data_IF_262261123908
#
_entry.id   IF_262261123908
#
_cell.length_a   1.000
_cell.length_b   1.000
_cell.length_c   1.000
_cell.angle_alpha   90.00
_cell.angle_beta   90.00
_cell.angle_gamma   90.00
#
_symmetry.space_group_name_H-M   'P 1'
#
loop_
_entity.id
_entity.type
_entity.pdbx_description
1 polymer ?
#
# COMPACT_ATOMS: atom_id res chain seq x y z
N UNK A 1 -7.17 -30.90 -17.31
CA UNK A 1 -5.69 -29.69 -18.28
C UNK A 1 -4.14 -30.31 -18.28
N UNK A 2 -4.03 -30.89 -19.58
CA UNK A 2 -2.53 -31.50 -19.69
C UNK A 2 -1.26 -30.43 -18.79
N UNK A 3 -0.93 -31.02 -17.81
CA UNK A 3 0.16 -29.77 -17.13
C UNK A 3 1.69 -29.90 -18.06
N UNK A 4 2.39 -28.99 -17.92
CA UNK A 4 3.77 -28.76 -19.05
C UNK A 4 4.89 -29.57 -18.03
N UNK A 5 5.73 -30.10 -18.90
CA UNK A 5 6.64 -31.05 -18.42
C UNK A 5 7.57 -30.30 -17.47
N UNK A 6 8.08 -29.27 -17.51
CA UNK A 6 8.69 -28.13 -16.46
C UNK A 6 7.74 -27.80 -15.17
N UNK A 7 6.49 -27.83 -15.22
CA UNK A 7 5.84 -27.60 -14.06
C UNK A 7 5.75 -29.20 -13.60
N UNK A 8 5.65 -30.19 -14.32
CA UNK A 8 5.56 -31.91 -13.62
C UNK A 8 6.76 -31.89 -13.05
N UNK A 9 8.22 -31.29 -13.33
CA UNK A 9 9.19 -32.10 -12.87
C UNK A 9 9.24 -30.92 -11.63
N UNK A 10 9.17 -29.51 -11.35
CA UNK A 10 9.35 -28.78 -10.57
C UNK A 10 7.91 -29.11 -9.31
N UNK A 11 6.95 -29.88 -9.87
CA UNK A 11 5.91 -30.53 -9.13
C UNK A 11 6.47 -31.43 -7.87
N UNK A 12 7.53 -32.24 -8.49
CA UNK A 12 8.06 -33.36 -8.01
C UNK A 12 9.18 -32.51 -6.75
N UNK A 13 9.51 -31.78 -6.45
CA UNK A 13 10.17 -31.22 -5.77
C UNK A 13 9.32 -30.47 -4.53
N UNK A 14 8.53 -30.64 -4.26
CA UNK A 14 7.34 -30.37 -3.22
C UNK A 14 6.50 -31.67 -2.80
N UNK A 15 6.35 -31.69 -1.44
CA UNK A 15 5.48 -32.78 -0.78
C UNK A 15 4.83 -32.04 -0.07
N UNK A 16 3.17 -32.26 -0.58
CA UNK A 16 2.57 -31.31 0.11
C UNK A 16 1.70 -31.42 1.25
N UNK A 17 2.49 -33.03 2.00
CA UNK A 17 1.98 -33.46 2.76
C UNK A 17 3.00 -32.85 4.11
N UNK A 18 3.96 -32.24 3.38
CA UNK A 18 5.09 -32.11 4.64
C UNK A 18 4.87 -30.22 4.57
N UNK A 19 5.26 -29.96 6.03
CA UNK A 19 4.57 -28.65 6.52
C UNK A 19 6.67 -28.19 6.48
N UNK A 20 6.86 -27.15 5.80
CA UNK A 20 8.27 -26.60 5.86
C UNK A 20 8.36 -25.40 6.48
N UNK A 21 10.04 -25.55 6.92
CA UNK A 21 9.75 -24.40 7.54
C UNK A 21 10.22 -23.18 6.66
N UNK A 22 10.10 -21.94 7.23
CA UNK A 22 10.17 -20.89 6.36
C UNK A 22 11.63 -20.44 5.37
N UNK A 23 12.34 -20.99 5.88
CA UNK A 23 13.62 -20.74 5.05
C UNK A 23 13.59 -21.89 4.15
N UNK A 24 13.03 -22.87 4.17
CA UNK A 24 13.37 -24.03 4.14
C UNK A 24 11.89 -23.72 2.37
N UNK A 25 11.12 -23.64 3.28
CA UNK A 25 10.17 -23.22 1.92
C UNK A 25 10.71 -21.96 1.08
N UNK A 26 11.74 -21.22 1.29
CA UNK A 26 11.74 -19.85 0.66
C UNK A 26 12.68 -20.34 -0.80
N UNK A 27 13.87 -21.45 -0.18
CA UNK A 27 15.22 -21.93 -0.89
C UNK A 27 14.03 -23.46 -1.61
N UNK A 28 13.05 -23.56 -1.67
CA UNK A 28 12.34 -24.76 -2.54
C UNK A 28 11.33 -24.08 -3.61
N UNK A 29 10.84 -22.55 -3.12
CA UNK A 29 10.77 -22.06 -4.06
C UNK A 29 11.15 -21.37 -4.94
N UNK A 30 12.73 -21.11 -4.73
CA UNK A 30 14.01 -20.59 -5.84
C UNK A 30 14.09 -21.65 -6.51
N UNK A 31 14.20 -22.93 -5.76
CA UNK A 31 14.82 -24.37 -6.65
C UNK A 31 13.56 -24.83 -7.77
N UNK A 32 12.35 -24.09 -7.33
CA UNK A 32 10.77 -24.34 -8.44
C UNK A 32 10.68 -23.31 -9.63
N UNK A 33 11.41 -22.35 -9.68
CA UNK A 33 11.08 -21.46 -10.11
C UNK A 33 12.01 -22.11 -11.95
N UNK A 34 11.09 -21.99 -12.88
CA UNK A 34 11.33 -22.48 -14.02
C UNK A 34 11.01 -21.55 -15.36
N UNK A 35 10.70 -20.25 -14.96
CA UNK A 35 10.62 -19.04 -15.63
C UNK A 35 12.01 -18.30 -16.28
N UNK A 36 12.08 -17.78 -17.42
CA UNK A 36 13.09 -17.11 -18.07
C UNK A 36 13.47 -15.37 -17.67
N UNK A 37 12.14 -15.38 -16.36
CA UNK A 37 12.28 -13.98 -16.05
C UNK A 37 11.88 -13.82 -14.87
N UNK A 38 11.54 -12.25 -14.26
CA UNK A 38 11.64 -12.58 -12.48
C UNK A 38 10.53 -12.74 -12.06
N UNK A 39 10.26 -13.78 -11.48
CA UNK A 39 9.03 -14.49 -11.10
C UNK A 39 8.40 -14.16 -9.83
N UNK A 40 6.98 -13.46 -9.64
CA UNK A 40 6.53 -12.66 -8.25
C UNK A 40 6.58 -14.09 -7.31
N UNK A 41 6.57 -13.66 -5.96
CA UNK A 41 6.34 -14.88 -5.02
C UNK A 41 5.25 -14.18 -3.99
N UNK A 42 4.16 -14.88 -4.08
CA UNK A 42 2.87 -14.59 -2.79
C UNK A 42 2.86 -14.95 -1.92
N UNK A 43 2.58 -14.42 -0.68
CA UNK A 43 2.19 -15.29 0.44
C UNK A 43 0.74 -15.57 0.93
N UNK A 44 -0.17 -16.45 0.36
CA UNK A 44 -1.73 -17.08 0.80
C UNK A 44 -1.61 -17.24 2.48
N UNK A 45 -2.27 -16.47 3.33
CA UNK A 45 -1.92 -17.12 4.92
C UNK A 45 -3.26 -17.25 5.21
N UNK A 46 -3.81 -17.90 5.52
CA UNK A 46 -5.53 -18.71 6.13
C UNK A 46 -5.00 -18.57 7.67
N UNK A 47 -6.07 -17.73 8.49
CA UNK A 47 -5.92 -16.59 9.54
C UNK A 47 -6.60 -17.37 10.79
N UNK A 48 -7.78 -18.45 10.24
CA UNK A 48 -9.03 -19.22 11.00
C UNK A 48 -9.79 -17.80 11.46
N UNK A 49 -10.11 -16.87 10.66
CA UNK A 49 -11.37 -15.99 11.09
C UNK A 49 -12.21 -16.04 10.53
N UNK A 50 -13.05 -15.64 10.66
CA UNK A 50 -14.56 -15.65 9.66
C UNK A 50 -14.90 -14.20 9.84
N UNK A 51 -14.16 -13.16 8.42
CA UNK A 51 -14.58 -12.44 7.92
C UNK A 51 -16.14 -11.64 8.06
N UNK A 52 -17.07 -12.88 8.34
CA UNK A 52 -18.69 -12.55 8.10
C UNK A 52 -19.11 -11.73 9.64
N UNK A 53 -18.39 -11.97 10.72
CA UNK A 53 -18.01 -11.47 12.01
C UNK A 53 -17.65 -9.93 11.65
N UNK A 54 -18.36 -9.02 12.76
CA UNK A 54 -17.41 -7.46 12.01
C UNK A 54 -16.23 -7.49 13.04
N UNK A 55 -16.16 -8.27 14.03
CA UNK A 55 -15.24 -8.54 15.38
C UNK A 55 -13.90 -9.16 14.83
N UNK A 56 -13.98 -10.53 13.94
CA UNK A 56 -13.09 -10.79 13.24
C UNK A 56 -12.62 -10.20 11.84
N UNK A 57 -12.98 -9.14 11.41
CA UNK A 57 -12.28 -8.05 10.25
C UNK A 57 -11.31 -7.43 10.76
N UNK A 58 -10.16 -7.93 9.98
CA UNK A 58 -8.86 -6.69 10.49
C UNK A 58 -8.84 -5.81 9.29
N UNK A 59 -8.38 -4.79 9.96
CA UNK A 59 -8.20 -3.87 8.89
C UNK A 59 -7.00 -2.81 9.82
N UNK A 60 -6.01 -2.17 8.97
CA UNK A 60 -4.95 -1.86 9.64
C UNK A 60 -3.18 -1.70 8.54
N UNK A 61 -2.88 -0.40 9.05
CA UNK A 61 -1.83 -0.29 8.62
C UNK A 61 -0.37 -0.65 9.49
N UNK A 62 0.51 -1.53 9.12
CA UNK A 62 2.07 -2.23 9.10
C UNK A 62 2.66 -1.01 8.60
N UNK A 63 4.09 -0.72 9.12
CA UNK A 63 5.29 -0.07 8.72
C UNK A 63 6.33 -1.31 8.39
N UNK A 64 6.74 -1.42 7.68
CA UNK A 64 7.86 -2.48 7.35
C UNK A 64 8.99 -2.12 7.37
N UNK A 65 9.74 -2.70 8.36
CA UNK A 65 11.07 -2.26 8.29
C UNK A 65 12.06 -2.21 7.21
N UNK A 66 11.97 -2.67 5.99
CA UNK A 66 12.63 -2.13 4.96
C UNK A 66 11.66 -1.74 4.01
N UNK A 67 10.20 -1.10 4.12
CA UNK A 67 9.66 -0.59 3.46
C UNK A 67 9.27 -1.35 2.53
N UNK A 68 8.52 -1.30 0.68
CA UNK A 68 7.30 -1.69 0.18
C UNK A 68 8.37 -2.26 -1.13
N UNK A 69 9.97 -1.45 -0.96
CA UNK A 69 10.57 -1.40 -2.44
C UNK A 69 10.04 -0.55 -3.26
N UNK A 70 8.60 0.49 -3.21
CA UNK A 70 8.60 1.10 -3.89
C UNK A 70 8.53 3.03 -3.53
N UNK A 71 9.38 3.60 -4.60
CA UNK A 71 9.13 5.31 -4.28
C UNK A 71 7.90 5.89 -4.46
N UNK A 72 7.20 6.38 -3.36
CA UNK A 72 5.67 7.05 -3.27
C UNK A 72 5.59 8.07 -3.40
N UNK A 73 5.28 8.61 -4.33
CA UNK A 73 4.74 10.19 -3.93
C UNK A 73 3.92 10.73 -3.27
N UNK A 74 4.03 11.60 -2.38
CA UNK A 74 3.33 11.87 -0.97
C UNK A 74 2.59 13.47 -1.68
N UNK A 75 1.45 13.34 -1.62
CA UNK A 75 0.58 14.72 -1.18
C UNK A 75 0.21 14.62 -0.10
N UNK A 76 0.67 15.94 0.57
CA UNK A 76 -0.09 16.47 1.74
C UNK A 76 -0.55 18.08 1.82
N UNK A 77 -2.01 17.30 2.42
CA UNK A 77 -2.58 18.60 2.67
C UNK A 77 -2.82 18.89 4.00
N UNK A 78 -2.26 20.24 4.60
CA UNK A 78 -2.08 21.03 5.57
C UNK A 78 -2.39 22.84 5.86
N UNK A 79 -2.31 23.16 6.91
CA UNK A 79 -2.46 24.49 7.03
C UNK A 79 -1.55 25.53 7.65
N UNK A 80 -1.02 26.39 7.30
CA UNK A 80 0.11 26.95 7.91
C UNK A 80 1.39 26.48 8.18
N UNK A 81 1.69 26.62 9.68
CA UNK A 81 3.52 25.97 9.72
C UNK A 81 3.14 24.45 9.07
N UNK A 82 2.14 23.92 9.20
CA UNK A 82 2.19 22.21 9.43
C UNK A 82 2.51 21.98 7.63
N UNK A 83 2.65 23.28 6.62
CA UNK A 83 2.99 22.77 5.26
C UNK A 83 4.94 22.48 5.18
N UNK A 84 5.32 23.70 5.91
CA UNK A 84 6.60 24.08 6.32
C UNK A 84 7.15 22.31 6.67
N UNK A 85 6.31 22.02 7.46
CA UNK A 85 7.10 20.57 8.38
C UNK A 85 6.63 19.66 7.58
N UNK A 86 5.73 19.40 7.20
CA UNK A 86 5.61 18.15 5.97
C UNK A 86 6.71 18.36 4.30
N UNK A 87 7.05 19.61 4.20
CA UNK A 87 7.97 20.09 3.38
C UNK A 87 9.02 19.04 4.01
N UNK A 88 9.65 19.31 4.81
CA UNK A 88 10.72 18.82 5.76
C UNK A 88 10.93 17.69 6.07
N UNK A 89 9.87 17.15 6.01
CA UNK A 89 9.66 15.95 6.29
C UNK A 89 9.92 15.02 5.02
N UNK A 90 9.88 15.63 3.52
CA UNK A 90 10.48 15.14 1.99
C UNK A 90 8.81 14.75 1.60
N UNK A 91 7.81 15.13 1.88
CA UNK A 91 6.55 14.85 1.05
C UNK A 91 7.09 15.68 -0.24
N UNK A 92 6.69 14.95 -1.59
CA UNK A 92 6.65 15.70 -2.93
C UNK A 92 6.07 16.96 -3.49
N UNK A 93 4.82 16.86 -2.85
CA UNK A 93 3.93 17.68 -3.05
C UNK A 93 3.26 17.80 -1.67
N UNK A 94 3.04 19.49 -1.56
CA UNK A 94 2.60 20.15 -0.22
C UNK A 94 1.70 21.17 -0.28
N UNK A 95 0.39 21.45 -0.24
CA UNK A 95 -1.07 22.47 -0.42
C UNK A 95 -2.04 22.17 0.75
N UNK A 96 -2.62 23.45 0.57
CA UNK A 96 -4.04 23.58 1.30
C UNK A 96 -5.03 23.57 -0.05
N UNK A 97 -6.57 24.53 0.12
CA UNK A 97 -7.10 24.83 -1.00
C UNK A 97 -6.96 24.66 -2.14
N UNK A 98 -5.87 25.61 -2.36
CA UNK A 98 -5.23 25.57 -4.04
C UNK A 98 -5.04 24.87 -4.63
N UNK A 99 -4.76 23.84 -4.57
CA UNK A 99 -4.86 22.15 -4.87
C UNK A 99 -5.95 21.36 -5.26
N UNK A 100 -7.35 22.01 -4.76
CA UNK A 100 -8.45 21.97 -5.64
C UNK A 100 -8.58 21.52 -6.71
N UNK A 101 -8.75 22.94 -6.95
CA UNK A 101 -9.00 22.95 -8.57
C UNK A 101 -8.41 22.26 -9.82
N UNK A 102 -6.90 22.43 -9.60
CA UNK A 102 -5.63 21.86 -10.35
C UNK A 102 -6.07 20.18 -9.89
N UNK A 103 -6.63 19.53 -9.10
CA UNK A 103 -7.06 18.20 -8.86
C UNK A 103 -8.02 17.42 -10.08
N UNK A 104 -9.27 18.73 -9.68
CA UNK A 104 -10.79 18.79 -10.24
C UNK A 104 -10.99 19.33 -11.36
N UNK A 105 -10.12 20.18 -11.91
CA UNK A 105 -10.11 20.85 -12.98
C UNK A 105 -9.09 20.07 -14.13
N UNK A 106 -7.94 19.92 -14.05
CA UNK A 106 -5.90 19.67 -14.63
C UNK A 106 -6.05 18.40 -15.05
N UNK A 107 -6.86 17.65 -13.56
CA UNK A 107 -7.31 16.19 -13.45
C UNK A 107 -5.11 15.42 -13.76
N UNK A 108 -4.79 16.55 -12.01
CA UNK A 108 -3.73 16.13 -11.82
C UNK A 108 -3.57 15.03 -10.88
N UNK A 109 -3.31 14.29 -10.94
CA UNK A 109 -2.68 12.92 -10.11
C UNK A 109 -1.13 12.53 -10.41
N UNK A 110 -0.34 13.35 -10.18
CA UNK A 110 1.00 13.04 -10.20
C UNK A 110 1.47 12.52 -8.80
N UNK A 111 0.62 11.87 -7.83
CA UNK A 111 0.67 11.30 -6.46
C UNK A 111 0.20 10.17 -6.69
N UNK A 112 1.09 9.05 -5.48
CA UNK A 112 0.43 7.18 -5.34
C UNK A 112 -0.38 7.91 -3.45
N UNK A 113 -0.35 8.92 -3.05
CA UNK A 113 -0.83 8.63 -1.90
C UNK A 113 -1.09 9.93 -1.13
N UNK A 114 -2.32 10.41 -0.73
CA UNK A 114 -2.97 11.04 -0.34
C UNK A 114 -2.79 11.76 1.42
N UNK A 115 -2.04 12.32 2.01
CA UNK A 115 -2.29 12.25 3.13
C UNK A 115 -2.98 14.09 3.38
N UNK A 116 -3.67 13.83 4.51
CA UNK A 116 -4.50 15.29 5.08
C UNK A 116 -4.17 15.26 6.84
N UNK A 117 -4.44 16.62 7.00
CA UNK A 117 -4.82 17.09 8.58
C UNK A 117 -5.90 16.90 8.53
N UNK A 118 -6.63 16.45 10.22
CA UNK A 118 -8.21 16.17 10.31
C UNK A 118 -8.78 17.88 10.14
N UNK A 119 -8.10 18.72 10.11
CA UNK A 119 -8.63 20.39 9.80
C UNK A 119 -8.86 20.28 7.87
N UNK A 120 -8.09 19.55 7.25
CA UNK A 120 -8.49 19.67 5.88
C UNK A 120 -9.46 18.75 5.19
N UNK A 121 -9.80 18.14 5.74
CA UNK A 121 -10.50 17.06 5.54
C UNK A 121 -12.15 17.28 5.40
N UNK A 122 -12.57 18.28 6.04
CA UNK A 122 -13.43 19.12 4.91
C UNK A 122 -13.49 19.62 3.84
N UNK A 123 -11.99 20.14 3.58
CA UNK A 123 -11.87 20.40 2.05
C UNK A 123 -11.40 19.67 1.31
N UNK A 124 -11.09 18.21 1.97
CA UNK A 124 -10.26 17.14 0.64
C UNK A 124 -11.80 16.46 0.67
N UNK A 125 -12.70 16.67 1.52
CA UNK A 125 -13.65 15.52 1.59
C UNK A 125 -14.72 16.07 -0.52
N UNK A 126 -14.90 17.44 -0.62
CA UNK A 126 -15.28 18.22 -2.20
C UNK A 126 -14.11 17.23 -3.12
N UNK A 127 -13.15 16.28 -2.71
CA UNK A 127 -12.31 15.86 -3.78
C UNK A 127 -13.21 14.21 -4.10
N UNK A 128 -13.97 13.63 -2.97
CA UNK A 128 -14.52 12.29 -2.63
C UNK A 128 -14.79 12.06 -3.88
N UNK A 129 -15.50 12.53 -4.91
CA UNK A 129 -16.08 12.01 -6.14
C UNK A 129 -14.64 11.67 -7.44
N UNK A 130 -13.48 12.54 -7.04
CA UNK A 130 -12.25 12.10 -7.85
C UNK A 130 -11.58 11.05 -7.53
N UNK A 131 -10.55 11.40 -6.18
CA UNK A 131 -10.32 10.41 -5.42
C UNK A 131 -10.28 8.87 -4.60
N UNK A 132 -11.57 9.52 -4.50
CA UNK A 132 -12.63 7.85 -3.83
C UNK A 132 -12.36 6.72 -4.89
N UNK A 133 -12.43 6.77 -6.41
CA UNK A 133 -12.74 5.86 -7.32
C UNK A 133 -11.12 5.21 -7.49
N UNK A 134 -10.26 6.59 -7.30
CA UNK A 134 -8.84 6.23 -7.48
C UNK A 134 -8.19 5.25 -6.10
N UNK A 135 -8.79 5.21 -4.90
CA UNK A 135 -7.94 4.37 -4.02
C UNK A 135 -7.62 5.83 -3.37
N UNK A 136 -7.34 6.86 -3.79
CA UNK A 136 -7.07 7.78 -2.73
C UNK A 136 -7.48 9.22 -1.98
N UNK A 137 -8.53 8.48 -1.34
CA UNK A 137 -9.03 8.91 -0.48
C UNK A 137 -8.24 9.00 1.21
N UNK A 138 -8.18 10.33 1.54
CA UNK A 138 -7.67 10.03 2.77
C UNK A 138 -8.19 9.52 4.02
N UNK A 139 -7.69 8.24 4.68
CA UNK A 139 -8.51 7.80 5.87
C UNK A 139 -8.04 7.47 6.77
N UNK A 140 -8.34 7.25 8.30
CA UNK A 140 -7.59 7.63 9.47
C UNK A 140 -7.48 6.15 9.34
N UNK A 141 -8.33 5.48 9.32
CA UNK A 141 -7.64 3.72 9.57
C UNK A 141 -6.46 3.31 9.08
N UNK A 142 -6.53 3.81 7.76
CA UNK A 142 -5.57 3.47 6.86
C UNK A 142 -3.85 4.67 7.45
N UNK A 143 -4.19 5.65 8.33
CA UNK A 143 -3.20 5.88 8.57
C UNK A 143 -2.88 7.44 8.05
N UNK A 144 -3.71 7.54 6.86
CA UNK A 144 -3.75 8.60 6.26
C UNK A 144 -4.25 10.10 6.48
N UNK A 145 -4.73 10.17 7.46
CA UNK A 145 -5.60 11.52 8.19
C UNK A 145 -5.02 11.19 9.44
N UNK A 146 -4.07 12.86 9.98
CA UNK A 146 -3.07 12.60 10.72
C UNK A 146 -2.54 13.80 11.15
N UNK A 147 -2.15 14.41 12.50
CA UNK A 147 -1.87 15.47 13.42
C UNK A 147 -0.59 16.10 12.71
N UNK A 148 0.37 14.53 12.84
CA UNK A 148 2.06 14.65 12.32
C UNK A 148 1.99 14.16 10.75
N UNK A 149 2.75 15.21 10.43
CA UNK A 149 3.28 14.86 8.75
C UNK A 149 4.75 14.44 8.85
N UNK A 150 5.20 13.63 9.88
CA UNK A 150 6.04 13.53 9.72
C UNK A 150 5.73 11.82 9.64
N UNK A 151 4.98 11.30 10.28
CA UNK A 151 5.19 10.10 10.11
C UNK A 151 4.34 9.26 8.85
N UNK A 152 4.88 10.05 7.88
CA UNK A 152 4.15 9.47 6.35
C UNK A 152 5.38 9.04 5.00
N UNK A 153 6.49 10.40 5.61
CA UNK A 153 7.78 9.44 4.65
C UNK A 153 8.13 8.33 4.70
N UNK A 154 7.81 7.38 5.68
CA UNK A 154 8.29 6.12 6.13
C UNK A 154 7.61 4.97 5.73
N UNK A 155 6.37 5.65 4.88
CA UNK A 155 5.38 4.19 4.52
C UNK A 155 6.17 4.03 3.43
#
# INVERSE_FOLDING_TARGET
MKKGKKYVEAAKLVDKATQYEVQDAVSLIKKTAVAKFDETIEAHIRLGVDGRHADQQVRGAVVLPHGTGKTVRVLVFAKGAKLDEAQAAGADFVGGEELIPKIQNDNWFEFDVVVATPDMMGVVGRLGRVLGPKGLMPNPKAGTVTMDAVSYTHL
#
